data_IF_913333505959
#
_entry.id   IF_913333505959
#
_cell.length_a   1.000
_cell.length_b   1.000
_cell.length_c   1.000
_cell.angle_alpha   90.00
_cell.angle_beta   90.00
_cell.angle_gamma   90.00
#
_symmetry.space_group_name_H-M   'P 1'
#
loop_
_entity.id
_entity.type
_entity.pdbx_description
1 polymer ?
#
# COMPACT_ATOMS: atom_id res chain seq x y z
N UNK A 1 17.66 31.60 0.50
CA UNK A 1 17.71 30.55 1.35
C UNK A 1 17.26 29.97 2.42
N UNK A 2 17.21 30.67 4.07
CA UNK A 2 16.63 30.90 4.87
C UNK A 2 15.31 30.37 4.88
N UNK A 3 14.52 31.73 3.84
CA UNK A 3 13.02 31.53 4.15
C UNK A 3 12.49 30.45 3.34
N UNK A 4 13.28 29.94 2.47
CA UNK A 4 12.34 28.73 1.38
C UNK A 4 12.74 27.43 2.56
N UNK A 5 14.31 27.58 3.03
CA UNK A 5 14.09 26.38 4.34
C UNK A 5 12.82 26.14 5.32
N UNK A 6 12.75 27.73 6.27
CA UNK A 6 11.00 27.63 6.95
C UNK A 6 9.86 27.51 6.42
N UNK A 7 9.92 27.58 4.88
CA UNK A 7 8.85 27.55 4.38
C UNK A 7 8.71 25.68 4.00
N UNK A 8 9.53 25.33 3.76
CA UNK A 8 9.57 23.60 3.39
C UNK A 8 9.26 22.92 4.53
N UNK A 9 9.89 23.14 6.29
CA UNK A 9 10.39 22.82 7.51
C UNK A 9 8.39 22.93 7.88
N UNK A 10 7.83 24.00 7.76
CA UNK A 10 6.30 24.41 8.06
C UNK A 10 5.48 23.91 7.59
N UNK A 11 5.77 23.24 6.48
CA UNK A 11 4.80 22.57 5.23
C UNK A 11 4.97 20.92 5.92
N UNK A 12 3.38 20.37 5.17
CA UNK A 12 3.43 19.00 5.32
C UNK A 12 3.57 18.47 3.95
N UNK A 13 4.65 18.88 2.88
CA UNK A 13 4.64 18.56 1.46
C UNK A 13 5.56 17.35 1.00
N UNK A 14 5.97 16.81 2.25
CA UNK A 14 6.88 15.82 2.38
C UNK A 14 5.85 14.78 2.77
N UNK A 15 4.72 14.72 3.89
CA UNK A 15 3.90 13.98 3.94
C UNK A 15 3.08 13.50 2.63
N UNK A 16 2.37 15.19 1.62
CA UNK A 16 1.87 15.11 0.37
C UNK A 16 2.68 14.17 -0.59
N UNK A 17 3.56 14.56 -0.51
CA UNK A 17 4.73 13.36 -1.53
C UNK A 17 4.87 12.29 -1.44
N UNK A 18 4.77 11.83 0.01
CA UNK A 18 4.61 10.14 0.64
C UNK A 18 3.31 9.65 0.17
N UNK A 19 2.00 10.41 0.56
CA UNK A 19 0.81 9.62 -0.12
C UNK A 19 0.94 9.50 -1.43
N UNK A 20 1.19 10.79 -2.31
CA UNK A 20 1.08 10.58 -3.46
C UNK A 20 1.96 9.07 -4.29
N UNK A 21 3.20 9.39 -3.67
CA UNK A 21 4.01 7.85 -4.32
C UNK A 21 3.27 6.55 -4.09
N UNK A 22 3.06 6.49 -2.93
CA UNK A 22 1.95 5.54 -2.48
C UNK A 22 1.08 4.91 -3.52
N UNK A 23 0.32 5.96 -3.43
CA UNK A 23 -0.70 5.96 -4.37
C UNK A 23 -0.02 5.70 -6.00
N UNK A 24 0.84 6.11 -6.39
CA UNK A 24 1.29 5.59 -7.72
C UNK A 24 1.90 4.42 -7.66
N UNK A 25 2.37 3.85 -6.61
CA UNK A 25 2.83 2.41 -6.79
C UNK A 25 1.53 1.84 -6.58
N UNK A 26 0.94 1.21 -5.50
CA UNK A 26 -0.34 0.52 -5.80
C UNK A 26 -1.33 0.80 -6.61
N UNK A 27 -1.54 1.88 -7.43
CA UNK A 27 -2.08 2.55 -9.00
C UNK A 27 -1.36 1.42 -10.00
N UNK A 28 -0.03 1.06 -9.97
CA UNK A 28 0.37 0.40 -10.83
C UNK A 28 0.38 -0.82 -10.63
N UNK A 29 0.75 -1.09 -9.31
CA UNK A 29 0.86 -2.77 -8.91
C UNK A 29 -0.87 -3.60 -9.15
N UNK A 30 -1.63 -2.68 -8.72
CA UNK A 30 -2.93 -3.14 -8.63
C UNK A 30 -3.36 -3.12 -9.96
N UNK A 31 -2.95 -2.43 -10.65
CA UNK A 31 -3.11 -2.42 -12.51
C UNK A 31 -2.89 -3.75 -12.59
N UNK A 32 -1.41 -3.94 -12.61
CA UNK A 32 -0.21 -5.19 -13.02
C UNK A 32 -0.97 -6.80 -12.64
N UNK A 33 -2.04 -6.51 -11.62
CA UNK A 33 -2.68 -7.81 -11.41
C UNK A 33 -3.98 -8.36 -11.94
N UNK A 34 -4.14 -7.37 -12.98
CA UNK A 34 -4.99 -7.80 -14.08
C UNK A 34 -4.76 -8.46 -15.18
N UNK A 35 -3.36 -8.47 -15.36
CA UNK A 35 -2.72 -8.52 -16.78
C UNK A 35 -1.84 -10.18 -16.07
N UNK A 36 -1.63 -11.75 -17.55
CA UNK A 36 -1.45 -12.67 -17.29
C UNK A 36 -0.22 -12.90 -16.94
N UNK A 37 1.20 -12.03 -16.95
CA UNK A 37 2.07 -11.98 -16.66
C UNK A 37 2.45 -12.04 -15.50
N UNK A 38 1.67 -11.19 -14.47
CA UNK A 38 1.18 -11.18 -13.01
C UNK A 38 0.97 -12.24 -12.40
N UNK A 39 -0.47 -12.73 -13.17
CA UNK A 39 -0.90 -13.96 -12.26
C UNK A 39 -0.08 -15.39 -12.43
N UNK A 40 0.95 -15.53 -13.26
CA UNK A 40 2.15 -16.45 -13.86
C UNK A 40 3.34 -15.59 -13.08
N UNK A 41 3.53 -14.68 -12.33
CA UNK A 41 4.44 -14.31 -11.55
C UNK A 41 3.81 -14.78 -10.03
N UNK A 42 3.20 -14.83 -9.90
CA UNK A 42 2.13 -14.92 -8.83
C UNK A 42 1.82 -16.49 -8.03
N UNK A 43 1.98 -17.49 -9.24
CA UNK A 43 1.77 -19.01 -8.85
C UNK A 43 2.79 -19.71 -7.80
N UNK A 44 3.78 -19.17 -8.15
CA UNK A 44 4.81 -20.07 -7.26
C UNK A 44 5.01 -19.11 -5.93
N UNK A 45 4.62 -17.95 -5.90
CA UNK A 45 4.31 -17.41 -4.44
C UNK A 45 2.81 -17.95 -3.59
N UNK A 46 1.88 -17.96 -4.41
CA UNK A 46 0.93 -18.17 -3.72
C UNK A 46 1.13 -20.03 -3.30
N UNK A 47 1.65 -20.90 -4.69
CA UNK A 47 2.00 -22.34 -3.98
C UNK A 47 2.60 -22.73 -3.06
N UNK A 48 3.75 -21.79 -2.40
CA UNK A 48 4.80 -21.68 -1.24
C UNK A 48 4.29 -20.99 -0.46
N UNK A 49 3.70 -20.47 -0.12
CA UNK A 49 3.36 -19.95 1.28
C UNK A 49 1.69 -20.07 1.25
N UNK A 50 1.36 -19.40 2.91
CA UNK A 50 -0.10 -19.68 3.52
C UNK A 50 -1.22 -18.84 2.67
N UNK A 51 -0.65 -17.79 1.70
CA UNK A 51 -1.66 -17.73 0.66
C UNK A 51 -1.73 -18.62 -0.48
N UNK A 52 -1.87 -19.78 -0.05
CA UNK A 52 -2.21 -20.87 -1.04
C UNK A 52 -3.75 -21.21 -1.09
N UNK A 53 -4.26 -20.98 0.03
CA UNK A 53 -5.51 -20.57 -0.07
C UNK A 53 -6.97 -19.77 -0.62
N UNK A 54 -5.91 -18.95 -1.56
CA UNK A 54 -6.70 -17.72 -2.30
C UNK A 54 -6.94 -18.43 -3.67
N UNK A 55 -6.02 -19.24 -4.28
CA UNK A 55 -6.46 -19.85 -5.69
C UNK A 55 -6.97 -21.15 -5.46
N UNK A 56 -7.14 -21.73 -4.37
CA UNK A 56 -8.34 -22.70 -3.89
C UNK A 56 -9.68 -22.67 -3.63
N UNK A 57 -9.65 -21.11 -3.39
CA UNK A 57 -11.05 -20.73 -3.43
C UNK A 57 -11.67 -20.07 -4.72
N UNK A 58 -10.70 -19.21 -4.94
CA UNK A 58 -10.85 -18.00 -6.35
C UNK A 58 -10.10 -18.52 -7.89
N UNK A 59 -9.29 -19.57 -7.71
CA UNK A 59 -8.26 -19.53 -8.61
C UNK A 59 -7.44 -18.50 -8.64
N UNK A 60 -6.47 -19.15 -9.56
CA UNK A 60 -5.02 -17.83 -9.93
C UNK A 60 -5.60 -16.58 -10.35
N UNK A 61 -6.32 -16.82 -11.34
CA UNK A 61 -6.78 -15.79 -12.04
C UNK A 61 -7.45 -14.64 -10.65
N UNK A 62 -8.88 -15.38 -10.17
CA UNK A 62 -9.07 -14.79 -9.49
C UNK A 62 -8.82 -14.20 -7.82
N UNK A 63 -7.62 -15.06 -7.70
CA UNK A 63 -6.60 -14.99 -6.45
C UNK A 63 -6.25 -13.30 -6.93
N UNK A 64 -5.18 -13.55 -8.08
CA UNK A 64 -5.02 -12.09 -8.61
C UNK A 64 -5.78 -10.62 -8.85
N UNK A 65 -6.99 -10.88 -9.30
CA UNK A 65 -7.79 -10.00 -9.45
C UNK A 65 -8.45 -9.26 -8.08
N UNK A 66 -8.85 -10.54 -6.93
CA UNK A 66 -8.69 -10.05 -5.48
C UNK A 66 -7.47 -9.20 -4.94
N UNK A 67 -6.31 -9.36 -4.63
CA UNK A 67 -5.37 -8.11 -4.84
C UNK A 67 -5.60 -7.69 -5.01
N UNK A 68 -5.77 -7.49 -6.70
CA UNK A 68 -5.88 -5.74 -7.37
C UNK A 68 -6.82 -5.39 -7.45
N UNK A 69 -7.74 -5.82 -6.60
CA UNK A 69 -9.36 -4.85 -5.63
C UNK A 69 -9.02 -4.25 -4.72
N UNK A 70 -8.44 -5.09 -4.11
CA UNK A 70 -7.11 -4.38 -2.11
C UNK A 70 -7.19 -3.40 -2.81
N UNK A 71 -5.72 -3.39 -3.71
CA UNK A 71 -4.84 -2.50 -3.44
C UNK A 71 -5.69 -1.40 -4.38
N UNK A 72 -6.78 -1.73 -5.59
CA UNK A 72 -7.43 -0.63 -5.65
C UNK A 72 -7.74 0.34 -4.89
N UNK A 73 -8.92 -0.56 -3.78
CA UNK A 73 -9.61 0.45 -2.82
C UNK A 73 -8.13 1.29 -1.81
N UNK A 74 -7.56 0.57 -1.46
CA UNK A 74 -6.44 1.24 -1.17
C UNK A 74 -5.87 2.59 -2.00
N UNK A 75 -5.55 2.65 -3.09
CA UNK A 75 -4.91 3.55 -3.44
C UNK A 75 -6.21 4.52 -3.55
N UNK A 76 -7.73 4.41 -4.40
CA UNK A 76 -8.49 5.27 -4.04
C UNK A 76 -8.52 5.88 -3.08
N UNK A 77 -8.91 5.48 -1.87
CA UNK A 77 -8.99 5.75 -0.39
C UNK A 77 -7.82 6.50 0.01
N UNK A 78 -6.71 6.67 -0.51
CA UNK A 78 -6.04 7.46 -0.22
C UNK A 78 -5.54 8.83 -0.98
N UNK A 79 -5.75 8.52 -2.13
CA UNK A 79 -6.46 9.63 -3.27
C UNK A 79 -7.53 10.45 -2.79
N UNK A 80 -8.85 10.30 -2.43
CA UNK A 80 -9.46 10.82 -1.61
C UNK A 80 -9.25 11.31 -0.39
N UNK A 81 -8.15 10.94 0.53
CA UNK A 81 -8.03 10.94 1.59
C UNK A 81 -7.26 12.76 1.75
N UNK A 82 -6.73 12.93 0.65
CA UNK A 82 -6.34 14.15 0.12
C UNK A 82 -7.18 15.35 0.71
N UNK A 83 -8.23 15.25 0.55
CA UNK A 83 -9.41 15.46 0.88
C UNK A 83 -10.32 15.25 2.02
N UNK A 84 -10.37 14.22 2.30
CA UNK A 84 -11.13 13.16 3.45
C UNK A 84 -10.46 12.77 4.04
N UNK A 85 -9.70 13.05 5.20
CA UNK A 85 -8.74 12.09 6.31
C UNK A 85 -9.53 11.35 6.83
N UNK A 86 -10.75 11.04 6.80
CA UNK A 86 -11.39 9.78 7.61
C UNK A 86 -11.09 8.53 6.52
N UNK A 87 -11.46 9.22 5.35
CA UNK A 87 -11.29 7.89 3.87
C UNK A 87 -9.77 7.34 3.92
N UNK A 88 -9.16 8.89 3.78
CA UNK A 88 -7.55 8.28 3.75
C UNK A 88 -6.94 7.20 4.88
N UNK A 89 -7.11 7.77 6.01
CA UNK A 89 -7.05 6.38 7.09
C UNK A 89 -7.55 4.98 6.81
N UNK A 90 -8.75 4.65 6.52
CA UNK A 90 -9.18 3.78 5.44
C UNK A 90 -7.96 3.03 4.50
N UNK A 91 -7.25 3.57 3.53
CA UNK A 91 -6.33 3.48 2.94
C UNK A 91 -5.12 3.52 3.45
N UNK A 92 -4.70 4.37 4.38
CA UNK A 92 -3.58 3.72 5.20
C UNK A 92 -3.68 2.67 6.26
N UNK A 93 -4.78 2.29 6.73
CA UNK A 93 -4.55 0.80 7.47
C UNK A 93 -4.11 -0.09 6.55
N UNK A 94 -5.26 0.11 4.62
CA UNK A 94 -5.12 -1.22 4.04
C UNK A 94 -3.85 -1.44 3.72
N UNK A 95 -3.13 -0.18 3.33
CA UNK A 95 -1.64 -0.41 3.00
C UNK A 95 -0.66 -1.15 3.82
N UNK A 96 -0.55 -0.93 5.16
CA UNK A 96 0.12 -1.30 6.64
C UNK A 96 -0.26 -2.74 6.34
N UNK A 97 -1.50 -3.17 6.14
CA UNK A 97 -2.06 -4.54 6.39
C UNK A 97 -1.53 -5.40 4.62
N UNK A 98 -1.32 -4.59 3.84
CA UNK A 98 -0.96 -5.65 2.74
C UNK A 98 0.79 -5.57 3.17
N UNK A 99 1.29 -4.70 3.69
CA UNK A 99 2.71 -4.74 3.54
C UNK A 99 2.96 -5.75 4.97
N UNK A 100 2.09 -5.71 5.80
CA UNK A 100 2.74 -7.29 6.48
C UNK A 100 2.03 -8.03 6.32
N UNK A 101 1.24 -8.57 5.23
CA UNK A 101 1.16 -9.53 4.41
C UNK A 101 1.86 -10.13 3.40
N UNK A 102 2.20 -9.15 2.66
CA UNK A 102 3.87 -9.68 1.77
C UNK A 102 4.92 -10.08 2.60
N UNK A 103 5.52 -8.56 3.87
CA UNK A 103 6.44 -9.05 4.44
C UNK A 103 6.30 -10.46 5.24
N UNK A 104 5.16 -10.96 5.93
CA UNK A 104 5.02 -12.55 6.44
C UNK A 104 5.30 -13.60 5.04
N UNK A 105 5.53 -13.23 4.03
CA UNK A 105 5.67 -14.13 2.91
C UNK A 105 7.60 -14.41 3.13
N UNK A 106 8.21 -13.94 3.28
CA UNK A 106 9.76 -13.60 3.84
C UNK A 106 10.08 -14.70 3.94
N UNK A 107 9.72 -15.50 5.06
CA UNK A 107 10.19 -16.30 5.56
C UNK A 107 10.08 -17.49 5.08
N UNK A 108 8.93 -17.85 3.93
CA UNK A 108 8.32 -18.94 3.41
C UNK A 108 9.36 -19.03 2.08
N UNK A 109 9.44 -17.82 1.28
CA UNK A 109 10.05 -17.62 0.14
C UNK A 109 11.95 -17.89 0.10
N UNK A 110 12.00 -17.96 0.84
CA UNK A 110 13.74 -18.68 0.65
C UNK A 110 14.62 -17.57 0.04
N UNK A 111 14.01 -16.29 -0.71
CA UNK A 111 14.61 -15.44 -1.36
C UNK A 111 13.57 -13.71 -1.32
N UNK A 112 14.60 -13.02 -0.99
CA UNK A 112 14.44 -11.50 -1.23
C UNK A 112 13.99 -10.98 -2.78
N UNK A 113 12.83 -10.48 -3.25
CA UNK A 113 12.59 -10.36 -4.31
C UNK A 113 12.01 -8.92 -4.30
N UNK A 114 12.63 -8.11 -5.14
CA UNK A 114 12.05 -6.45 -5.34
C UNK A 114 10.43 -6.26 -5.30
N UNK A 115 9.68 -7.44 -5.63
CA UNK A 115 8.09 -7.24 -4.78
C UNK A 115 7.82 -7.36 -3.68
N UNK A 116 8.85 -7.93 -2.58
CA UNK A 116 8.54 -8.08 -1.05
C UNK A 116 9.32 -6.83 -0.37
N UNK A 117 10.66 -6.07 -1.05
CA UNK A 117 11.34 -5.18 -0.86
C UNK A 117 10.34 -3.92 -0.66
N UNK A 118 9.80 -3.47 -1.90
CA UNK A 118 8.86 -2.32 -1.81
C UNK A 118 7.62 -2.44 -0.75
N UNK A 119 7.56 -3.43 -0.04
CA UNK A 119 6.48 -3.41 1.03
C UNK A 119 7.05 -3.00 2.41
N UNK A 120 8.34 -3.28 2.76
CA UNK A 120 8.98 -2.94 3.70
C UNK A 120 9.09 -0.88 3.74
N UNK A 121 8.82 -0.04 2.60
CA UNK A 121 8.89 0.87 2.69
C UNK A 121 7.34 1.67 2.86
N UNK A 122 7.13 0.72 2.14
CA UNK A 122 5.16 0.62 1.98
C UNK A 122 4.40 0.94 3.76
N UNK A 123 4.85 -0.24 4.44
CA UNK A 123 4.83 -0.35 5.77
C UNK A 123 5.20 1.04 6.81
N UNK A 124 6.41 1.50 6.14
CA UNK A 124 6.77 2.47 6.85
C UNK A 124 6.33 4.10 6.32
N UNK A 125 6.14 4.22 5.42
CA UNK A 125 4.89 5.19 4.85
C UNK A 125 3.91 5.28 5.06
N UNK A 126 2.80 3.94 5.07
CA UNK A 126 1.52 3.84 5.92
C UNK A 126 1.31 4.08 7.42
N UNK A 127 3.07 3.91 8.13
CA UNK A 127 2.21 4.10 9.49
C UNK A 127 2.53 5.69 9.58
N UNK A 128 3.44 6.31 8.38
CA UNK A 128 3.92 8.22 8.66
C UNK A 128 2.20 8.63 7.84
N UNK A 129 1.57 7.75 6.83
CA UNK A 129 0.47 8.70 6.50
C UNK A 129 -0.60 8.53 7.89
N UNK A 130 -0.74 7.27 8.52
CA UNK A 130 -1.79 6.96 9.43
C UNK A 130 -1.76 8.39 10.77
N UNK A 131 -0.60 8.31 10.73
CA UNK A 131 -0.42 8.94 12.10
C UNK A 131 -0.48 10.37 11.84
N UNK A 132 -0.60 11.05 10.09
CA UNK A 132 -0.69 12.27 10.08
C UNK A 132 -1.93 12.96 9.88
N UNK A 133 -3.01 11.29 9.44
CA UNK A 133 -4.76 11.91 9.23
C UNK A 133 -5.25 11.90 10.90
N UNK A 134 -4.07 10.55 11.82
CA UNK A 134 -4.82 10.42 12.99
C UNK A 134 -5.02 12.41 13.42
N UNK A 135 -3.87 12.73 13.35
CA UNK A 135 -3.35 14.27 14.19
C UNK A 135 -4.55 15.06 13.51
N UNK A 136 -4.42 14.96 12.15
CA UNK A 136 -5.27 16.13 11.14
C UNK A 136 -6.61 16.15 11.94
N UNK A 137 -7.38 14.72 11.97
CA UNK A 137 -9.14 14.74 12.78
C UNK A 137 -8.69 14.92 14.05
N UNK A 138 -8.36 14.92 15.26
CA UNK A 138 -7.61 15.34 16.01
C UNK A 138 -8.03 16.90 16.24
N UNK A 139 -6.91 17.49 14.94
CA UNK A 139 -7.65 19.11 15.37
C UNK A 139 -8.46 19.55 15.09
N UNK A 140 -9.08 18.92 14.54
CA UNK A 140 -10.84 19.38 13.88
C UNK A 140 -12.04 19.05 14.95
N UNK A 141 -11.63 17.75 15.78
CA UNK A 141 -12.80 17.39 17.02
C UNK A 141 -12.43 17.63 18.03
N UNK A 142 -11.33 18.88 18.31
CA UNK A 142 -10.63 19.80 19.80
C UNK A 142 -11.38 21.07 19.27
#
# INVERSE_FOLDING_TARGET
MEKIIKKFVASDIDVKLARLFVVIVLAVMGNYKWFEFEVEALKPLFSSTWLSFLPSVLGYHGASYFLGIVEMIAYLSLIIGFFRPKIGILGDVIVIFMALTTISLLPQLGKIDGFIFKDLFLLGLGVVLLKHDLNFLRQISD
#
